data_IF_931236480077
#
_entry.id   IF_931236480077
#
_cell.length_a   1.000
_cell.length_b   1.000
_cell.length_c   1.000
_cell.angle_alpha   90.00
_cell.angle_beta   90.00
_cell.angle_gamma   90.00
#
_symmetry.space_group_name_H-M   'P 1'
#
loop_
_entity.id
_entity.type
_entity.pdbx_description
1 polymer ?
#
# COMPACT_ATOMS: atom_id res chain seq x y z
N UNK A 1 -22.73 21.58 0.36
CA UNK A 1 -20.86 21.42 0.28
C UNK A 1 -21.08 21.62 -1.19
N UNK A 2 -19.38 21.89 -1.68
CA UNK A 2 -18.79 22.28 -2.67
C UNK A 2 -19.45 21.12 -4.08
N UNK A 3 -19.67 21.21 -4.71
CA UNK A 3 -19.94 19.71 -5.94
C UNK A 3 -18.12 18.67 -6.10
N UNK A 4 -17.32 19.60 -5.93
CA UNK A 4 -16.18 19.23 -6.11
C UNK A 4 -15.56 18.58 -4.80
N UNK A 5 -16.15 18.76 -3.58
CA UNK A 5 -15.32 18.02 -2.65
C UNK A 5 -16.05 16.68 -2.53
N UNK A 6 -17.26 16.39 -3.09
CA UNK A 6 -17.88 15.04 -3.20
C UNK A 6 -17.30 14.35 -4.39
N UNK A 7 -16.94 14.98 -5.07
CA UNK A 7 -15.95 14.48 -6.51
C UNK A 7 -14.50 14.14 -5.98
N UNK A 8 -14.03 14.39 -5.04
CA UNK A 8 -12.48 14.26 -4.92
C UNK A 8 -12.80 13.25 -3.87
N UNK A 9 -13.55 13.32 -2.82
CA UNK A 9 -14.12 11.95 -1.56
C UNK A 9 -14.43 10.76 -2.46
N UNK A 10 -15.47 10.42 -3.55
CA UNK A 10 -15.44 9.35 -4.26
C UNK A 10 -14.39 8.80 -5.22
N UNK A 11 -13.19 9.69 -5.31
CA UNK A 11 -11.99 9.44 -6.36
C UNK A 11 -11.18 8.42 -5.27
N UNK A 12 -11.26 9.15 -4.13
CA UNK A 12 -10.22 8.47 -2.35
C UNK A 12 -10.76 7.23 -2.16
N UNK A 13 -12.25 7.33 -2.08
CA UNK A 13 -12.86 6.08 -1.38
C UNK A 13 -12.61 4.60 -2.67
N UNK A 14 -13.02 5.30 -3.93
CA UNK A 14 -12.81 4.49 -5.25
C UNK A 14 -10.87 4.20 -5.00
N UNK A 15 -9.87 4.60 -4.79
CA UNK A 15 -8.50 4.34 -4.63
C UNK A 15 -8.36 3.68 -3.37
N UNK A 16 -8.77 3.69 -2.64
CA UNK A 16 -8.63 3.23 -1.23
C UNK A 16 -9.98 1.91 -1.42
N UNK A 17 -10.74 1.72 -2.10
CA UNK A 17 -10.98 0.15 -2.24
C UNK A 17 -10.11 -0.68 -3.11
N UNK A 18 -9.34 -0.02 -4.21
CA UNK A 18 -8.37 -0.79 -5.02
C UNK A 18 -7.05 -1.24 -3.93
N UNK A 19 -6.64 -0.49 -3.23
CA UNK A 19 -5.68 -0.61 -2.26
C UNK A 19 -5.82 -1.77 -1.32
N UNK A 20 -6.84 -1.71 -0.77
CA UNK A 20 -7.50 -2.93 0.20
C UNK A 20 -7.52 -4.25 -0.51
N UNK A 21 -8.22 -3.97 -1.60
CA UNK A 21 -8.18 -5.43 -2.60
C UNK A 21 -6.64 -5.90 -2.85
N UNK A 22 -5.77 -4.88 -3.19
CA UNK A 22 -4.24 -5.39 -3.24
C UNK A 22 -3.75 -6.00 -2.17
N UNK A 23 -3.57 -5.41 -0.87
CA UNK A 23 -3.59 -5.29 0.48
C UNK A 23 -3.92 -6.94 0.63
N UNK A 24 -5.21 -7.28 0.54
CA UNK A 24 -6.01 -8.53 0.57
C UNK A 24 -5.45 -9.94 -0.11
N UNK A 25 -5.07 -9.24 -1.74
CA UNK A 25 -4.71 -10.35 -2.28
C UNK A 25 -3.29 -10.50 -1.80
N UNK A 26 -2.51 -9.56 -1.67
CA UNK A 26 -1.11 -9.60 -1.34
C UNK A 26 -0.74 -10.37 0.43
N UNK A 27 -1.66 -10.43 0.93
CA UNK A 27 -2.01 -11.16 2.22
C UNK A 27 -2.41 -12.91 2.23
N UNK A 28 -3.22 -12.75 1.16
CA UNK A 28 -3.70 -13.84 0.80
C UNK A 28 -2.39 -14.82 -0.68
N UNK A 29 -0.84 -13.94 -0.72
CA UNK A 29 -0.43 -14.28 -1.55
C UNK A 29 -0.73 -14.64 -2.82
N UNK A 30 -1.75 -14.32 -3.16
CA UNK A 30 -1.85 -14.17 -4.46
C UNK A 30 -1.68 -13.16 -5.39
N UNK A 31 -1.59 -13.43 -6.69
CA UNK A 31 -0.79 -12.68 -7.55
C UNK A 31 0.45 -12.28 -7.63
N UNK A 32 1.27 -11.28 -8.74
CA UNK A 32 2.12 -10.94 -8.42
C UNK A 32 2.42 -10.04 -7.48
N UNK A 33 3.73 -10.14 -7.04
CA UNK A 33 4.37 -9.24 -5.57
C UNK A 33 4.39 -7.70 -6.58
N UNK A 34 3.79 -6.91 -6.41
CA UNK A 34 3.29 -5.46 -6.58
C UNK A 34 3.83 -4.55 -6.10
N UNK A 35 5.38 -4.98 -5.98
CA UNK A 35 6.42 -4.15 -4.39
C UNK A 35 7.28 -3.31 -6.10
N UNK A 36 7.66 -1.82 -6.00
CA UNK A 36 8.98 -1.55 -6.88
C UNK A 36 10.15 -2.60 -6.64
N UNK A 37 10.53 -2.99 -5.83
CA UNK A 37 11.65 -3.95 -5.98
C UNK A 37 11.26 -4.59 -6.65
N UNK A 38 9.87 -5.69 -7.03
CA UNK A 38 9.48 -6.61 -7.89
C UNK A 38 9.43 -6.04 -9.43
N UNK A 39 8.81 -4.90 -9.83
CA UNK A 39 8.64 -4.17 -10.68
C UNK A 39 10.31 -4.20 -11.56
N UNK A 40 10.93 -4.03 -11.39
CA UNK A 40 12.36 -3.70 -11.64
C UNK A 40 13.29 -5.18 -11.52
N UNK A 41 13.14 -5.86 -10.71
CA UNK A 41 13.62 -7.30 -10.91
C UNK A 41 13.17 -7.96 -12.18
N UNK A 42 14.62 -9.08 -12.12
CA UNK A 42 14.70 -10.00 -13.71
C UNK A 42 13.88 -11.12 -13.38
N UNK A 43 13.19 -12.36 -14.44
CA UNK A 43 12.48 -12.99 -14.12
C UNK A 43 13.17 -13.93 -13.16
N UNK A 44 14.09 -13.87 -13.25
CA UNK A 44 15.05 -14.79 -12.03
C UNK A 44 14.83 -14.75 -10.38
N UNK A 45 15.08 -13.14 -10.44
CA UNK A 45 15.10 -12.58 -9.43
C UNK A 45 13.58 -12.26 -8.89
N UNK A 46 12.62 -11.67 -9.46
CA UNK A 46 11.27 -12.23 -8.98
C UNK A 46 10.88 -13.56 -8.30
N UNK A 47 11.25 -14.92 -9.29
CA UNK A 47 10.92 -15.36 -8.78
C UNK A 47 11.22 -16.05 -7.04
N UNK A 48 12.76 -16.01 -7.24
CA UNK A 48 12.83 -15.77 -5.37
C UNK A 48 12.72 -14.54 -4.39
N UNK A 49 11.77 -13.56 -5.03
CA UNK A 49 11.35 -12.30 -4.03
C UNK A 49 10.11 -12.99 -3.99
N UNK A 50 9.31 -13.99 -4.62
CA UNK A 50 7.79 -14.20 -3.65
C UNK A 50 8.05 -14.86 -2.79
N UNK A 51 8.30 -14.71 -1.15
CA UNK A 51 8.43 -14.94 -0.03
C UNK A 51 6.97 -14.36 0.87
N UNK A 52 6.83 -15.24 1.57
CA UNK A 52 5.78 -15.07 2.37
C UNK A 52 5.86 -13.70 3.33
N UNK A 53 7.10 -13.61 3.59
CA UNK A 53 7.49 -12.09 4.11
C UNK A 53 7.21 -10.82 3.05
N UNK A 54 7.92 -10.70 2.03
CA UNK A 54 7.74 -9.72 0.81
C UNK A 54 5.87 -9.57 0.63
N UNK A 55 5.22 -10.65 0.67
CA UNK A 55 3.76 -10.55 0.46
C UNK A 55 3.30 -9.88 1.43
N UNK A 56 3.54 -10.09 2.83
CA UNK A 56 3.13 -9.41 3.97
C UNK A 56 3.07 -7.74 4.07
N UNK A 57 4.80 -7.52 3.90
CA UNK A 57 5.41 -6.30 3.17
C UNK A 57 4.73 -5.51 2.81
N UNK A 58 4.61 -5.70 1.72
CA UNK A 58 3.78 -5.27 0.50
C UNK A 58 2.24 -5.16 1.11
N UNK A 59 1.54 -6.48 1.78
CA UNK A 59 -0.09 -6.20 2.00
C UNK A 59 0.11 -5.00 3.35
N UNK A 60 1.04 -4.85 3.91
CA UNK A 60 0.99 -3.96 4.96
C UNK A 60 1.09 -2.52 4.24
N UNK A 61 2.14 -2.24 3.54
CA UNK A 61 2.53 -0.93 2.85
C UNK A 61 0.75 -0.71 1.87
N UNK A 62 -0.09 -1.56 1.31
CA UNK A 62 -1.06 -1.08 1.30
C UNK A 62 -2.00 -1.03 1.48
N UNK A 63 -2.21 -1.74 3.14
CA UNK A 63 -3.19 -1.05 3.71
C UNK A 63 -2.75 -0.13 4.48
N UNK A 64 -1.41 0.22 4.79
CA UNK A 64 -1.20 1.55 5.68
C UNK A 64 -1.64 3.02 4.35
N UNK A 65 -2.07 2.52 3.04
CA UNK A 65 -1.69 3.55 2.09
C UNK A 65 -3.58 3.67 1.72
N UNK A 66 -4.15 2.80 1.89
CA UNK A 66 -5.65 2.23 1.84
C UNK A 66 -6.42 3.28 3.18
N UNK A 67 -5.91 2.93 4.05
CA UNK A 67 -5.92 3.95 5.53
C UNK A 67 -5.62 5.53 5.14
N UNK A 68 -4.87 5.41 5.11
CA UNK A 68 -4.75 6.92 4.19
C UNK A 68 -5.41 7.86 3.87
N UNK A 69 -5.86 7.04 2.37
CA UNK A 69 -7.25 7.47 1.38
C UNK A 69 -8.05 8.01 1.87
N UNK A 70 -8.74 6.59 3.11
CA UNK A 70 -10.06 6.94 3.59
C UNK A 70 -9.98 7.93 4.28
N UNK A 71 -8.67 8.03 5.88
CA UNK A 71 -9.20 9.11 6.34
C UNK A 71 -8.97 10.31 5.74
N UNK A 72 -8.61 10.79 4.51
CA UNK A 72 -8.38 11.98 3.49
C UNK A 72 -9.70 12.13 3.45
N UNK A 73 -10.98 11.17 2.47
CA UNK A 73 -11.93 10.91 2.45
C UNK A 73 -12.99 11.80 3.55
N UNK A 74 -12.77 10.82 4.76
CA UNK A 74 -13.46 11.24 5.78
C UNK A 74 -13.03 12.85 6.23
N UNK A 75 -12.11 13.27 6.44
CA UNK A 75 -11.44 14.39 6.48
C UNK A 75 -12.18 15.55 5.23
N UNK A 76 -12.16 15.47 4.29
CA UNK A 76 -12.60 16.10 2.96
C UNK A 76 -14.52 16.45 3.53
N UNK A 77 -14.96 15.26 3.64
CA UNK A 77 -16.46 15.33 3.88
C UNK A 77 -16.73 16.21 5.32
N UNK A 78 -16.48 15.86 6.24
CA UNK A 78 -16.41 16.32 7.73
C UNK A 78 -15.86 17.67 8.33
N UNK A 79 -14.79 18.10 7.13
CA UNK A 79 -13.64 19.33 7.29
C UNK A 79 -12.64 18.99 8.80
N UNK A 80 -12.35 18.13 9.15
CA UNK A 80 -11.72 17.23 9.94
C UNK A 80 -10.27 17.43 9.93
N UNK A 81 -9.62 18.73 9.68
CA UNK A 81 -8.20 18.89 9.37
C UNK A 81 -7.24 18.02 9.92
N UNK A 82 -7.58 17.59 11.20
CA UNK A 82 -6.46 16.26 11.90
C UNK A 82 -6.45 15.12 11.46
N UNK A 83 -7.39 14.85 10.62
CA UNK A 83 -7.62 13.74 9.98
C UNK A 83 -6.69 13.59 8.87
N UNK A 84 -6.48 14.72 8.11
CA UNK A 84 -5.30 15.59 6.98
C UNK A 84 -4.16 14.88 7.08
N UNK A 85 -4.00 15.87 8.50
CA UNK A 85 -2.46 15.30 9.25
C UNK A 85 -1.94 13.70 9.58
N UNK A 86 -2.88 13.01 9.99
CA UNK A 86 -3.15 11.50 10.83
C UNK A 86 -2.54 10.83 9.02
N UNK A 87 -3.50 10.99 7.82
CA UNK A 87 -3.35 10.19 6.60
C UNK A 87 -2.19 10.63 6.20
N UNK A 88 -1.50 12.12 6.33
CA UNK A 88 0.14 12.20 5.62
C UNK A 88 0.43 11.84 6.73
N UNK A 89 0.81 11.43 7.96
CA UNK A 89 1.88 10.54 8.71
C UNK A 89 1.50 9.33 7.97
N UNK A 90 0.65 8.79 8.01
CA UNK A 90 0.51 7.04 7.45
C UNK A 90 0.97 6.90 5.90
N UNK A 91 0.72 8.01 4.97
CA UNK A 91 1.58 7.76 3.77
C UNK A 91 3.01 8.10 3.41
N UNK A 92 3.38 8.95 4.75
CA UNK A 92 4.79 9.16 4.48
C UNK A 92 5.25 7.86 5.36
N UNK A 93 4.74 6.98 6.30
CA UNK A 93 5.29 5.94 7.10
C UNK A 93 5.26 4.81 6.24
N UNK A 94 4.10 4.88 5.30
CA UNK A 94 3.85 3.68 3.84
C UNK A 94 5.23 3.52 2.92
N UNK A 95 5.35 4.95 2.86
CA UNK A 95 6.49 5.24 1.54
C UNK A 95 8.13 5.00 2.50
N UNK A 96 7.94 5.40 3.65
CA UNK A 96 8.89 4.89 4.56
C UNK A 96 9.48 2.95 4.50
N UNK A 97 8.32 2.63 4.68
CA UNK A 97 8.13 0.99 4.92
C UNK A 97 8.27 0.43 3.19
N UNK A 98 7.49 1.02 2.15
CA UNK A 98 7.89 0.61 1.40
C UNK A 98 9.54 0.69 0.70
N UNK A 99 10.54 1.50 1.54
CA UNK A 99 12.13 1.47 1.08
C UNK A 99 12.60 0.97 2.00
N UNK A 100 12.36 1.05 3.46
CA UNK A 100 13.12 0.68 4.08
C UNK A 100 12.56 -1.03 5.08
N UNK A 101 11.49 -1.56 4.20
CA UNK A 101 11.29 -3.29 4.31
C UNK A 101 12.64 -3.73 3.26
N UNK A 102 13.38 -4.25 3.51
CA UNK A 102 14.01 -4.32 2.41
C UNK A 102 13.62 -5.91 1.92
N UNK A 103 13.05 -5.89 0.71
CA UNK A 103 13.07 -7.26 0.25
C UNK A 103 13.73 -8.19 1.06
N UNK A 104 13.11 -9.22 1.67
CA UNK A 104 14.43 -9.71 2.52
C UNK A 104 14.48 -10.59 1.20
N UNK A 105 15.50 -10.45 0.39
CA UNK A 105 16.52 -11.02 -0.66
C UNK A 105 16.46 -12.48 0.58
N UNK A 106 15.94 -13.53 -0.52
CA UNK A 106 15.58 -14.86 0.42
C UNK A 106 17.03 -15.39 0.23
N UNK A 107 17.76 -15.30 1.26
CA UNK A 107 19.57 -15.82 2.20
C UNK A 107 18.65 -17.29 2.15
N UNK A 108 19.15 -18.16 1.86
CA UNK A 108 20.11 -19.22 1.74
C UNK A 108 19.24 -20.45 1.03
N UNK A 109 20.08 -20.15 -0.37
CA UNK A 109 20.69 -21.77 -0.82
C UNK A 109 21.97 -21.82 -0.51
N UNK A 110 21.72 -22.59 1.15
CA UNK A 110 23.26 -23.96 0.63
C UNK A 110 22.81 -25.39 0.72
N UNK A 111 23.07 -25.60 -0.49
CA UNK A 111 23.18 -26.69 -0.78
C UNK A 111 23.50 -27.00 -2.01
#
# INVERSE_FOLDING_TARGET
MPGHVIAISVIEYCLAAVLVLLSVLSFMRRGPLLSTSYLVADRTERSRMKTAANYRAAGLVYALLALAFLLLGLSSQFGLEYLTYAAAVLAISSAVAAFALPSRRGGKGRH
#
